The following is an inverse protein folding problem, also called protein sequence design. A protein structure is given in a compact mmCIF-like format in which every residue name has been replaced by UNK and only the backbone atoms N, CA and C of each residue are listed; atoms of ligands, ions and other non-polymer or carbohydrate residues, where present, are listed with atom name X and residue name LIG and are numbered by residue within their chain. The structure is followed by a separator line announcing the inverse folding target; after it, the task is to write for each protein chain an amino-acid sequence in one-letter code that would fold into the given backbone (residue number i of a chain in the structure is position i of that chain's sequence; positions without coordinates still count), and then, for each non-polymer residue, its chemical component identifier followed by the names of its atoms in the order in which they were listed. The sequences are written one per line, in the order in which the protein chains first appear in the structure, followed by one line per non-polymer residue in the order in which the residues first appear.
data_IF_920753363243
#
_entry.id   IF_920753363243
#
_cell.length_a   1.000
_cell.length_b   1.000
_cell.length_c   1.000
_cell.angle_alpha   90.00
_cell.angle_beta   90.00
_cell.angle_gamma   90.00
#
_symmetry.space_group_name_H-M   'P 1'
#
loop_
_entity.id
_entity.type
_entity.pdbx_description
1 polymer ?
#
# COMPACT_ATOMS: atom_id res chain seq x y z
N UNK A 1 -44.48 -12.27 -7.51
CA UNK A 1 -44.13 -12.62 -8.19
C UNK A 1 -42.34 -12.53 -7.84
N UNK A 2 -42.08 -13.04 -6.74
CA UNK A 2 -41.06 -13.64 -6.44
C UNK A 2 -39.98 -13.75 -7.73
N UNK A 3 -38.67 -13.59 -6.90
CA UNK A 3 -38.00 -14.12 -6.15
C UNK A 3 -36.57 -13.76 -5.66
N UNK A 4 -36.21 -14.07 -4.57
CA UNK A 4 -35.08 -13.82 -3.41
C UNK A 4 -33.81 -14.49 -4.46
N UNK A 5 -32.80 -14.08 -4.42
CA UNK A 5 -31.47 -15.37 -3.49
C UNK A 5 -30.46 -14.67 -2.91
N UNK A 6 -29.60 -15.08 -2.28
CA UNK A 6 -28.43 -14.49 -1.34
C UNK A 6 -27.29 -15.30 -2.54
N UNK A 7 -26.15 -14.44 -2.16
CA UNK A 7 -24.24 -15.16 -2.03
C UNK A 7 -23.82 -15.64 -3.21
N UNK A 8 -22.93 -14.87 -3.35
CA UNK A 8 -21.56 -15.69 -4.25
C UNK A 8 -20.78 -14.35 -3.54
N UNK A 9 -19.75 -14.54 -2.34
CA UNK A 9 -18.96 -15.34 -2.51
C UNK A 9 -17.50 -14.47 -3.08
N UNK A 10 -16.37 -14.29 -1.58
CA UNK A 10 -15.08 -13.46 -1.43
C UNK A 10 -14.03 -14.31 -2.83
N UNK A 11 -13.47 -13.25 -3.72
CA UNK A 11 -12.17 -13.78 -4.40
C UNK A 11 -11.40 -12.42 -5.01
N UNK A 12 -10.57 -12.63 -4.38
CA UNK A 12 -8.81 -12.03 -4.46
C UNK A 12 -8.85 -10.86 -5.79
N UNK A 13 -7.77 -9.65 -5.30
CA UNK A 13 -6.82 -9.46 -6.66
C UNK A 13 -7.06 -9.40 -7.80
N UNK A 14 -7.56 -8.58 -8.61
CA UNK A 14 -7.03 -8.15 -10.27
C UNK A 14 -7.16 -7.17 -10.37
N UNK A 15 -5.90 -7.33 -10.96
CA UNK A 15 -5.10 -5.36 -12.07
C UNK A 15 -6.23 -5.50 -12.70
N UNK A 16 -6.79 -4.20 -12.36
CA UNK A 16 -7.75 -3.03 -13.35
C UNK A 16 -6.32 -2.39 -14.25
N UNK A 17 -5.92 -2.90 -14.59
CA UNK A 17 -4.85 -2.00 -16.02
C UNK A 17 -5.71 -1.32 -16.91
N UNK A 18 -5.81 -0.20 -16.31
CA UNK A 18 -6.86 0.76 -17.94
C UNK A 18 -5.72 0.43 -18.50
N UNK A 19 -5.77 0.79 -19.89
CA UNK A 19 -4.73 0.99 -21.23
C UNK A 19 -4.61 2.50 -21.39
N UNK A 20 -3.72 3.53 -20.62
CA UNK A 20 -3.36 4.49 -21.36
C UNK A 20 -3.28 4.43 -22.75
N UNK A 21 -3.69 4.58 -23.60
CA UNK A 21 -2.87 4.48 -25.32
C UNK A 21 -2.78 6.07 -25.23
N UNK A 22 -0.98 6.31 -25.51
CA UNK A 22 -0.58 7.22 -26.36
C UNK A 22 -0.80 7.40 -27.79
N UNK A 23 -1.37 7.37 -28.74
CA UNK A 23 -1.28 7.54 -29.68
C UNK A 23 0.05 8.77 -30.12
N UNK A 24 1.32 9.14 -30.88
CA UNK A 24 1.25 10.03 -31.71
C UNK A 24 2.19 9.92 -32.66
N UNK A 25 1.11 10.05 -33.58
CA UNK A 25 0.88 10.23 -35.63
C UNK A 25 2.15 10.82 -35.61
N UNK A 26 3.23 10.08 -36.63
CA UNK A 26 3.78 10.93 -37.28
C UNK A 26 3.61 10.13 -38.95
N UNK A 27 3.90 11.15 -39.72
CA UNK A 27 3.43 11.20 -41.15
C UNK A 27 4.75 10.47 -41.43
N UNK A 28 4.53 9.46 -42.27
CA UNK A 28 4.88 8.38 -43.30
C UNK A 28 5.03 7.08 -42.58
N UNK A 29 4.09 6.33 -43.11
CA UNK A 29 3.88 5.06 -42.65
C UNK A 29 5.13 3.73 -42.19
N UNK A 30 5.44 3.20 -41.12
CA UNK A 30 6.29 2.29 -40.78
C UNK A 30 6.65 2.27 -39.20
N UNK A 31 5.87 0.77 -39.11
CA UNK A 31 6.24 0.68 -37.58
C UNK A 31 7.50 0.33 -37.54
N UNK A 32 8.26 -0.06 -36.64
CA UNK A 32 9.65 -0.80 -36.77
C UNK A 32 9.57 -1.19 -34.98
N UNK A 33 9.07 -2.43 -34.70
CA UNK A 33 9.36 -3.24 -34.08
C UNK A 33 10.63 -3.95 -33.59
N UNK A 34 10.84 -3.93 -32.80
CA UNK A 34 12.46 -4.47 -32.32
C UNK A 34 12.04 -5.78 -31.31
N UNK A 35 12.55 -7.18 -31.53
CA UNK A 35 12.72 -8.05 -30.68
C UNK A 35 13.69 -8.08 -30.31
N UNK A 36 13.95 -8.54 -29.01
CA UNK A 36 15.37 -9.26 -28.31
C UNK A 36 15.06 -10.58 -28.52
N UNK A 37 16.08 -11.12 -28.47
CA UNK A 37 16.91 -12.61 -29.33
C UNK A 37 16.74 -13.15 -27.45
N UNK A 38 16.03 -14.19 -27.53
CA UNK A 38 15.84 -15.39 -26.31
C UNK A 38 16.94 -15.97 -26.38
N UNK A 39 17.49 -16.32 -25.09
CA UNK A 39 18.88 -17.06 -24.85
C UNK A 39 18.35 -18.09 -23.90
N UNK A 40 18.71 -19.26 -24.83
CA UNK A 40 18.24 -20.54 -24.64
C UNK A 40 19.36 -21.50 -23.16
N UNK A 41 18.67 -21.41 -22.07
CA UNK A 41 19.23 -22.13 -21.35
C UNK A 41 19.37 -23.91 -21.43
N UNK A 42 20.41 -24.05 -21.69
CA UNK A 42 20.12 -25.77 -21.27
C UNK A 42 20.18 -26.76 -20.40
N UNK A 43 20.02 -28.11 -20.45
CA UNK A 43 19.79 -28.93 -19.56
C UNK A 43 20.19 -29.44 -18.58
N UNK A 44 21.53 -28.65 -17.92
CA UNK A 44 22.31 -29.61 -16.84
C UNK A 44 22.06 -29.20 -15.68
N UNK A 45 20.63 -28.78 -14.96
CA UNK A 45 20.68 -28.25 -13.91
C UNK A 45 19.25 -29.14 -13.40
N UNK A 46 19.48 -30.36 -13.85
CA UNK A 46 18.27 -31.06 -12.94
C UNK A 46 18.38 -32.18 -12.13
N UNK A 47 19.58 -32.53 -11.82
CA UNK A 47 20.72 -33.62 -10.65
C UNK A 47 21.04 -33.05 -9.74
N UNK A 48 21.40 -31.32 -9.39
CA UNK A 48 21.19 -31.18 -8.15
C UNK A 48 20.63 -30.79 -7.21
N UNK A 49 19.54 -29.97 -8.26
CA UNK A 49 18.03 -29.62 -7.14
C UNK A 49 17.68 -30.71 -6.71
N UNK A 50 17.44 -32.01 -7.22
CA UNK A 50 17.05 -33.39 -6.26
C UNK A 50 17.54 -33.82 -5.18
N UNK A 51 19.17 -33.45 -5.32
CA UNK A 51 19.70 -33.94 -4.27
C UNK A 51 19.64 -32.98 -2.82
N UNK A 52 19.32 -31.58 -3.08
CA UNK A 52 19.14 -30.32 -2.11
C UNK A 52 17.57 -30.71 -1.34
N UNK A 53 16.83 -31.24 -2.42
CA UNK A 53 15.47 -31.21 -1.58
C UNK A 53 15.69 -32.29 -1.01
N UNK A 54 16.00 -33.58 -1.58
CA UNK A 54 15.99 -34.71 -0.66
C UNK A 54 16.87 -34.34 0.73
N UNK A 55 17.86 -33.75 0.64
CA UNK A 55 18.93 -33.70 2.06
C UNK A 55 17.95 -32.63 2.90
N UNK A 56 17.41 -31.38 2.35
CA UNK A 56 16.12 -30.51 3.05
C UNK A 56 15.41 -31.71 3.72
N UNK A 57 14.65 -32.11 3.00
CA UNK A 57 13.80 -33.28 3.48
C UNK A 57 14.22 -34.35 4.58
N UNK A 58 15.24 -34.65 4.35
CA UNK A 58 16.07 -35.52 5.83
C UNK A 58 16.34 -34.80 6.87
N UNK A 59 16.53 -33.77 6.62
CA UNK A 59 17.07 -33.16 7.71
C UNK A 59 16.53 -32.03 8.39
N UNK A 60 14.63 -31.96 7.93
CA UNK A 60 13.70 -31.17 8.66
C UNK A 60 12.85 -31.99 9.47
N UNK A 61 12.92 -33.52 8.58
CA UNK A 61 11.92 -34.79 9.89
C UNK A 61 11.86 -35.00 11.32
N UNK A 62 12.27 -33.49 12.07
CA UNK A 62 12.44 -33.39 13.63
C UNK A 62 11.92 -32.38 14.02
N UNK A 63 10.47 -31.70 14.11
CA UNK A 63 10.31 -31.00 15.20
C UNK A 63 9.40 -31.41 15.96
N UNK A 64 9.40 -31.75 16.88
CA UNK A 64 8.38 -32.29 17.47
C UNK A 64 7.44 -31.47 18.08
N UNK A 65 6.07 -31.50 18.17
CA UNK A 65 5.06 -30.20 18.03
C UNK A 65 5.69 -29.98 20.29
N UNK A 66 6.18 -28.98 19.46
CA UNK A 66 6.44 -28.13 21.16
C UNK A 66 5.15 -27.04 21.19
N UNK A 67 4.39 -27.43 22.34
CA UNK A 67 3.02 -26.26 22.88
C UNK A 67 3.36 -24.97 22.59
N UNK A 68 2.54 -24.11 21.98
CA UNK A 68 2.37 -22.75 21.92
C UNK A 68 2.68 -22.04 22.74
N UNK A 69 3.76 -21.63 23.30
CA UNK A 69 4.25 -20.60 24.23
C UNK A 69 4.09 -19.03 23.93
N UNK A 70 3.08 -18.50 23.68
CA UNK A 70 2.42 -17.16 23.79
C UNK A 70 3.71 -16.05 24.31
N UNK A 71 4.97 -16.01 23.64
CA UNK A 71 5.74 -14.96 24.42
C UNK A 71 5.69 -13.71 22.81
N UNK A 72 4.20 -13.15 23.18
CA UNK A 72 4.22 -11.99 22.79
C UNK A 72 4.57 -11.06 23.87
N UNK A 73 5.64 -10.85 23.88
CA UNK A 73 7.05 -9.99 24.86
C UNK A 73 6.74 -8.97 23.57
N UNK A 74 5.42 -7.95 23.94
CA UNK A 74 5.54 -6.24 23.31
C UNK A 74 7.06 -6.29 24.04
N UNK A 75 7.91 -5.49 22.87
CA UNK A 75 8.74 -4.84 23.29
C UNK A 75 8.53 -3.41 23.51
N UNK A 76 9.00 -2.78 24.52
CA UNK A 76 8.89 -1.68 25.35
C UNK A 76 9.81 -0.91 23.99
N UNK A 77 8.85 -0.51 22.91
CA UNK A 77 9.60 0.86 22.50
C UNK A 77 10.00 2.28 23.63
N UNK A 78 11.05 1.60 24.34
CA UNK A 78 11.52 2.65 25.01
C UNK A 78 12.43 3.12 24.08
N UNK A 79 12.49 3.89 22.98
CA UNK A 79 13.74 4.76 22.47
C UNK A 79 12.79 6.04 22.73
N UNK A 80 13.45 7.18 23.15
CA UNK A 80 13.51 8.65 22.72
C UNK A 80 13.40 8.60 21.52
N UNK A 81 11.91 8.78 21.10
CA UNK A 81 11.65 9.23 19.42
C UNK A 81 12.45 10.62 19.06
N UNK A 82 13.37 9.84 18.22
CA UNK A 82 14.49 11.21 17.16
C UNK A 82 12.99 11.89 16.94
N UNK A 83 14.15 13.13 17.01
CA UNK A 83 13.34 14.19 16.40
C UNK A 83 12.98 14.10 14.88
N UNK A 84 11.76 14.02 14.58
CA UNK A 84 11.00 14.22 13.58
C UNK A 84 11.57 15.57 12.46
N UNK A 85 12.43 15.00 11.49
CA UNK A 85 13.25 16.69 10.14
C UNK A 85 11.87 17.06 9.31
N UNK A 86 10.79 16.92 9.64
CA UNK A 86 9.63 17.20 8.65
C UNK A 86 8.33 16.21 8.94
N UNK A 87 7.15 16.82 8.53
CA UNK A 87 5.72 16.19 7.88
C UNK A 87 5.58 14.99 8.09
N UNK A 88 6.55 14.63 6.45
CA UNK A 88 6.36 12.85 5.74
C UNK A 88 6.93 12.23 6.69
N UNK A 89 7.94 12.58 7.72
CA UNK A 89 8.51 11.82 8.55
C UNK A 89 7.78 11.18 10.06
N UNK A 90 6.60 12.12 10.07
CA UNK A 90 5.70 12.09 10.91
C UNK A 90 4.68 10.88 10.62
N UNK A 91 4.58 10.76 9.08
CA UNK A 91 3.30 9.78 8.85
C UNK A 91 3.58 7.89 8.60
N UNK A 92 2.83 7.21 9.28
CA UNK A 92 3.30 5.98 9.70
C UNK A 92 4.05 5.89 11.23
N UNK A 93 4.33 4.71 11.31
CA UNK A 93 4.80 4.08 12.71
C UNK A 93 3.62 4.27 13.76
N UNK A 94 2.34 4.14 13.04
CA UNK A 94 0.95 4.66 14.18
C UNK A 94 1.40 3.19 14.99
N UNK A 95 0.50 3.59 16.87
CA UNK A 95 0.72 2.77 17.50
C UNK A 95 -0.70 1.28 17.18
N UNK A 96 -0.33 0.17 17.52
CA UNK A 96 -1.16 -0.79 18.06
C UNK A 96 -1.85 -0.56 19.56
N UNK A 97 -3.14 -0.30 19.76
CA UNK A 97 -3.77 -0.04 21.09
C UNK A 97 -4.46 -1.67 21.24
N UNK A 98 -4.47 -1.89 22.44
CA UNK A 98 -5.16 -3.14 22.57
C UNK A 98 -6.42 -2.56 22.85
N UNK A 99 -7.30 -3.27 22.62
CA UNK A 99 -8.86 -3.23 23.09
C UNK A 99 -9.32 -4.45 23.91
N UNK A 100 -9.00 -3.76 25.33
CA UNK A 100 -9.16 -4.70 26.17
C UNK A 100 -10.60 -5.13 26.49
N UNK A 101 -11.91 -4.65 25.88
CA UNK A 101 -13.23 -4.70 26.20
C UNK A 101 -13.71 -5.90 25.28
N UNK A 102 -13.34 -5.87 23.90
CA UNK A 102 -13.25 -7.49 22.71
C UNK A 102 -12.53 -8.16 23.48
N UNK A 103 -11.09 -8.07 23.59
CA UNK A 103 -10.27 -8.77 24.24
C UNK A 103 -10.46 -9.92 25.47
N UNK A 104 -11.10 -9.55 26.49
CA UNK A 104 -11.39 -9.99 27.24
C UNK A 104 -12.71 -10.70 27.10
N UNK A 105 -14.07 -10.23 26.16
CA UNK A 105 -15.17 -10.94 25.82
C UNK A 105 -14.58 -11.68 24.84
N UNK A 106 -13.65 -11.95 24.40
CA UNK A 106 -13.71 -13.01 22.87
C UNK A 106 -12.27 -14.46 23.35
N UNK A 107 -11.59 -14.08 24.45
CA UNK A 107 -10.25 -14.59 24.64
C UNK A 107 -9.76 -14.18 23.97
N UNK A 108 -9.28 -13.75 22.66
CA UNK A 108 -8.47 -13.40 21.34
C UNK A 108 -7.63 -11.84 22.02
N UNK A 109 -6.19 -11.99 21.38
CA UNK A 109 -6.25 -10.27 21.98
C UNK A 109 -6.19 -9.42 20.09
N UNK A 110 -6.98 -8.71 20.73
CA UNK A 110 -7.63 -7.97 19.95
C UNK A 110 -7.26 -6.33 20.00
N UNK A 111 -6.23 -5.96 18.49
CA UNK A 111 -5.76 -4.71 18.75
C UNK A 111 -6.10 -3.81 17.63
N UNK A 112 -6.10 -2.74 17.61
CA UNK A 112 -6.82 -1.51 17.06
C UNK A 112 -5.28 -0.67 16.41
N UNK A 113 -5.16 -0.56 14.75
CA UNK A 113 -4.44 0.05 14.39
C UNK A 113 -4.92 1.61 14.12
N UNK A 114 -4.26 2.45 15.48
CA UNK A 114 -4.44 3.84 14.80
C UNK A 114 -3.78 4.67 14.00
N UNK A 115 -4.35 4.37 13.18
CA UNK A 115 -3.95 5.16 11.53
C UNK A 115 -4.67 6.79 11.71
N UNK A 116 -5.21 7.24 12.35
CA UNK A 116 -5.73 8.28 12.73
C UNK A 116 -5.37 9.59 13.13
N UNK A 117 -3.64 8.85 14.07
CA UNK A 117 -3.29 9.42 14.29
C UNK A 117 -1.79 9.93 13.66
N UNK A 118 -1.96 9.48 12.01
CA UNK A 118 -1.00 10.05 11.23
C UNK A 118 -1.53 11.80 10.83
N UNK A 119 -0.47 12.73 9.96
CA UNK A 119 -0.52 14.14 10.86
C UNK A 119 -2.18 14.57 9.68
N UNK A 120 -2.49 13.96 8.55
CA UNK A 120 -3.65 13.90 7.41
C UNK A 120 -4.54 13.36 8.67
N UNK A 121 -4.88 12.92 9.50
CA UNK A 121 -6.25 12.11 10.36
C UNK A 121 -6.45 10.86 9.98
N UNK A 122 -5.70 10.10 8.81
CA UNK A 122 -5.97 9.04 7.98
C UNK A 122 -4.91 7.87 8.04
N UNK A 123 -5.27 6.98 7.08
CA UNK A 123 -4.46 5.90 6.80
C UNK A 123 -4.09 6.23 5.46
N UNK A 124 -4.86 7.67 4.70
CA UNK A 124 -4.17 8.05 3.07
C UNK A 124 -3.19 7.96 3.16
N UNK A 125 -2.55 9.15 4.18
CA UNK A 125 -1.00 9.82 4.48
C UNK A 125 -0.20 8.68 3.59
N UNK A 126 -0.08 7.71 4.00
CA UNK A 126 0.72 6.95 3.60
C UNK A 126 0.34 6.26 2.06
N UNK A 127 -0.51 6.63 1.96
CA UNK A 127 -0.59 6.46 -0.25
C UNK A 127 0.01 7.90 -0.52
N UNK A 128 -0.93 8.86 0.00
CA UNK A 128 -0.90 10.19 -0.50
C UNK A 128 1.08 10.66 -0.54
N UNK A 129 1.98 9.89 0.13
CA UNK A 129 3.55 9.49 -0.12
C UNK A 129 4.09 8.98 -1.23
N UNK A 130 3.59 8.12 -1.33
CA UNK A 130 3.83 7.20 -2.54
C UNK A 130 3.53 7.82 -3.89
N UNK A 131 2.36 8.10 -3.69
CA UNK A 131 1.72 8.55 -4.82
C UNK A 131 2.85 9.91 -5.67
N UNK A 132 2.94 10.63 -4.33
CA UNK A 132 3.65 11.34 -5.05
C UNK A 132 5.47 11.82 -5.32
N UNK A 133 5.98 10.85 -4.26
CA UNK A 133 7.07 10.16 -4.35
C UNK A 133 7.36 9.03 -5.64
N UNK A 134 6.30 8.26 -6.19
CA UNK A 134 6.41 7.63 -7.21
C UNK A 134 6.39 9.21 -8.83
N UNK A 135 5.01 10.24 -8.82
CA UNK A 135 5.35 10.91 -9.65
C UNK A 135 6.24 12.12 -9.81
N UNK A 136 6.63 11.69 -8.29
CA UNK A 136 8.52 12.76 -8.96
C UNK A 136 9.68 11.68 -9.46
N UNK A 137 9.63 10.42 -8.72
CA UNK A 137 10.69 9.99 -9.28
C UNK A 137 10.27 9.62 -11.16
N UNK A 138 9.55 9.36 -11.04
CA UNK A 138 8.92 9.06 -13.01
C UNK A 138 8.93 10.16 -13.71
N UNK A 139 8.60 11.21 -13.13
CA UNK A 139 8.53 13.01 -14.01
C UNK A 139 7.48 12.98 -14.35
N UNK A 140 6.24 12.43 -13.74
CA UNK A 140 4.91 12.77 -14.18
C UNK A 140 4.37 13.51 -13.05
N UNK A 141 5.00 14.59 -12.53
CA UNK A 141 5.06 15.34 -10.89
C UNK A 141 6.84 15.81 -11.05
N UNK A 142 7.07 17.54 -11.43
CA UNK A 142 7.37 17.99 -11.40
C UNK A 142 7.62 19.32 -9.43
N UNK A 143 8.67 19.25 -8.94
CA UNK A 143 8.20 19.96 -8.16
C UNK A 143 7.94 22.01 -8.71
N UNK A 144 7.14 22.47 -7.65
CA UNK A 144 6.05 23.57 -8.18
C UNK A 144 4.78 22.92 -9.30
N UNK A 145 4.37 21.83 -9.93
CA UNK A 145 3.73 20.97 -10.04
C UNK A 145 2.60 20.47 -9.46
N UNK A 146 1.37 20.44 -10.11
CA UNK A 146 0.00 20.58 -9.03
C UNK A 146 -0.55 19.10 -9.40
N UNK A 147 -1.01 18.91 -7.87
CA UNK A 147 -1.02 17.29 -7.99
C UNK A 147 -3.11 17.42 -7.91
N UNK A 148 -3.96 16.97 -8.75
CA UNK A 148 -5.19 17.32 -8.57
C UNK A 148 -5.73 16.16 -8.34
N UNK A 149 -7.35 15.82 -7.29
CA UNK A 149 -7.86 15.23 -6.88
C UNK A 149 -9.35 15.75 -6.90
N UNK A 150 -10.12 14.19 -7.47
CA UNK A 150 -11.56 15.03 -7.55
C UNK A 150 -12.25 14.27 -6.39
N UNK A 151 -12.32 14.40 -5.35
CA UNK A 151 -12.78 14.24 -3.68
C UNK A 151 -12.82 14.96 -2.27
N UNK A 152 -13.87 14.77 -2.06
CA UNK A 152 -14.16 15.33 -0.35
C UNK A 152 -13.60 14.56 0.66
N UNK A 153 -13.21 13.23 0.08
CA UNK A 153 -12.44 12.71 1.02
C UNK A 153 -11.50 12.92 1.92
N UNK A 154 -10.88 11.55 3.10
CA UNK A 154 -9.51 11.70 3.41
C UNK A 154 -8.76 11.60 2.48
N UNK A 155 -8.45 10.64 0.83
CA UNK A 155 -7.45 10.99 0.73
C UNK A 155 -7.13 12.23 -0.20
N UNK A 156 -8.20 13.32 -0.44
CA UNK A 156 -7.71 14.68 -0.86
C UNK A 156 -7.61 15.89 0.38
N UNK A 157 -7.81 14.94 1.40
CA UNK A 157 -6.95 16.09 2.69
C UNK A 157 -5.83 15.45 3.07
N UNK A 158 -5.52 14.28 2.71
CA UNK A 158 -3.78 13.41 2.40
C UNK A 158 -3.06 13.74 1.54
N UNK A 159 -3.51 14.24 0.23
CA UNK A 159 -3.23 14.84 -0.56
C UNK A 159 -2.59 16.45 -0.53
N UNK A 160 -3.60 17.15 0.20
CA UNK A 160 -3.49 18.46 0.25
C UNK A 160 -2.44 18.29 1.51
N UNK A 161 -2.06 18.06 2.51
CA UNK A 161 -1.34 17.97 3.51
C UNK A 161 -0.38 17.47 3.20
N UNK A 162 0.32 16.00 2.28
CA UNK A 162 1.69 15.67 1.87
C UNK A 162 1.86 17.11 1.09
N UNK A 163 1.32 17.04 -0.08
CA UNK A 163 2.23 17.86 -1.22
C UNK A 163 2.51 19.01 -1.12
N UNK A 164 2.39 20.11 -0.40
CA UNK A 164 3.29 20.91 0.05
C UNK A 164 4.43 20.80 0.68
N UNK A 165 4.60 19.47 1.56
CA UNK A 165 5.91 18.79 2.24
C UNK A 165 6.95 18.71 0.93
N UNK A 166 6.47 18.31 -0.22
CA UNK A 166 7.36 17.82 -1.42
C UNK A 166 7.48 18.92 -2.34
N UNK A 167 6.94 20.57 -2.17
CA UNK A 167 7.08 21.78 -2.58
C UNK A 167 6.23 21.56 -4.03
N UNK A 168 5.11 20.78 -3.78
CA UNK A 168 4.29 20.85 -5.07
C UNK A 168 2.63 21.17 -4.59
N UNK A 169 1.70 21.47 -5.15
CA UNK A 169 1.15 22.02 -5.18
C UNK A 169 0.07 21.32 -5.18
N UNK A 170 -1.36 21.39 -4.11
CA UNK A 170 -2.48 20.30 -4.62
C UNK A 170 -3.58 21.56 -4.68
N UNK A 171 -4.49 20.80 -5.80
CA UNK A 171 -5.71 21.02 -6.23
C UNK A 171 -6.85 20.02 -5.64
N UNK A 172 -8.31 20.36 -5.12
CA UNK A 172 -8.61 19.50 -4.64
C UNK A 172 -10.40 19.86 -5.02
N UNK A 173 -11.11 19.27 -5.84
CA UNK A 173 -12.30 19.65 -6.56
C UNK A 173 -13.31 18.93 -5.64
N UNK A 174 -13.89 19.49 -5.42
CA UNK A 174 -14.96 19.12 -4.31
C UNK A 174 -16.73 19.31 -4.67
N UNK A 175 -17.72 18.55 -4.73
CA UNK A 175 -19.03 18.17 -5.30
C UNK A 175 -19.15 19.60 -4.14
N UNK A 176 -20.47 20.18 -4.69
CA UNK A 176 -21.16 21.24 -3.78
C UNK A 176 -22.17 20.63 -2.77
N UNK A 177 -22.36 19.17 -2.49
CA UNK A 177 -23.28 18.25 -1.87
C UNK A 177 -22.26 17.73 -0.85
N UNK A 178 -20.81 17.97 -1.00
CA UNK A 178 -20.01 17.38 -0.11
C UNK A 178 -20.19 17.79 1.53
N UNK A 179 -20.42 16.89 2.96
CA UNK A 179 -20.45 17.66 3.99
C UNK A 179 -19.68 18.84 4.77
N UNK A 180 -19.64 19.58 5.58
CA UNK A 180 -19.59 20.92 5.36
C UNK A 180 -18.12 20.44 6.07
N UNK A 181 -17.60 19.95 7.09
CA UNK A 181 -16.95 19.33 8.01
C UNK A 181 -15.67 19.05 7.29
N UNK A 182 -15.95 18.72 5.27
CA UNK A 182 -14.47 18.08 4.70
C UNK A 182 -14.22 19.17 4.16
N UNK A 183 -14.87 19.92 3.95
CA UNK A 183 -14.59 21.58 3.11
C UNK A 183 -13.86 22.32 3.99
N UNK A 184 -14.30 22.07 5.33
CA UNK A 184 -13.30 22.75 6.26
C UNK A 184 -11.96 22.44 6.29
N UNK A 185 -11.81 21.52 6.32
CA UNK A 185 -10.44 20.76 6.44
C UNK A 185 -9.49 20.83 5.27
N UNK A 186 -10.09 21.27 4.19
CA UNK A 186 -9.50 21.18 3.20
C UNK A 186 -8.75 22.69 2.44
#
# INVERSE_FOLDING_TARGET
MLASSTAWGMSLFGLCSWPIYTGTRLSRGSFAFSRCPMAAATAAGAAAAVSLIACYLLLHKGRPNLPWVPTVGFSRASGRRARRRGLVEAIGNTPLIRINSLSDATGCEILGKAEFLNPGGSVKDRVAVKIIEEALESGDLVYGGTVTEGSAGSTAISLATVAPAYGCRCHVVIPDDAAIEKVENL
#
